data_IF_811537649113
#
_entry.id   IF_811537649113
#
_cell.length_a   1.000
_cell.length_b   1.000
_cell.length_c   1.000
_cell.angle_alpha   90.00
_cell.angle_beta   90.00
_cell.angle_gamma   90.00
#
_symmetry.space_group_name_H-M   'P 1'
#
loop_
_entity.id
_entity.type
_entity.pdbx_description
1 polymer ?
#
# COMPACT_ATOMS: atom_id res chain seq x y z
N UNK A 1 -1.67 14.39 2.81
CA UNK A 1 -2.79 14.36 2.05
C UNK A 1 -2.72 13.94 1.33
N UNK A 2 -3.07 12.60 0.87
CA UNK A 2 -2.85 12.87 -0.86
C UNK A 2 -4.23 12.99 -1.93
N UNK A 3 -4.80 13.88 -2.64
CA UNK A 3 -5.40 14.11 -3.78
C UNK A 3 -5.40 13.43 -4.51
N UNK A 4 -6.48 12.42 -4.49
CA UNK A 4 -6.91 11.56 -6.02
C UNK A 4 -8.04 12.37 -7.17
N UNK A 5 -7.71 12.65 -8.50
CA UNK A 5 -8.38 12.82 -9.18
C UNK A 5 -8.90 11.80 -10.03
N UNK A 6 -10.19 11.96 -10.94
CA UNK A 6 -10.50 11.34 -11.81
C UNK A 6 -10.20 12.15 -12.85
N UNK A 7 -10.30 11.30 -14.35
CA UNK A 7 -10.16 11.55 -15.62
C UNK A 7 -10.93 12.83 -15.83
N UNK A 8 -11.95 12.84 -15.35
CA UNK A 8 -13.18 13.63 -15.80
C UNK A 8 -12.91 15.18 -14.64
N UNK A 9 -12.11 15.09 -13.54
CA UNK A 9 -11.95 16.13 -12.45
C UNK A 9 -11.25 16.75 -13.79
N UNK A 10 -9.46 15.78 -14.25
CA UNK A 10 -8.71 16.50 -14.39
C UNK A 10 -8.90 17.30 -15.95
N UNK A 11 -9.99 16.40 -17.12
CA UNK A 11 -10.22 17.17 -18.11
C UNK A 11 -11.25 18.60 -17.63
N UNK A 12 -11.98 18.52 -16.41
CA UNK A 12 -12.96 19.92 -16.14
C UNK A 12 -11.83 20.77 -15.32
N UNK A 13 -10.92 20.22 -14.71
CA UNK A 13 -9.64 21.41 -14.46
C UNK A 13 -8.86 21.65 -15.36
N UNK A 14 -8.44 20.87 -16.73
CA UNK A 14 -7.35 21.37 -17.77
C UNK A 14 -8.61 22.66 -18.77
N UNK A 15 -9.78 22.22 -19.13
CA UNK A 15 -10.69 23.52 -19.41
C UNK A 15 -10.56 24.93 -18.88
N UNK A 16 -10.63 24.98 -17.37
CA UNK A 16 -10.68 25.89 -16.61
C UNK A 16 -9.10 26.54 -16.73
N UNK A 17 -8.12 25.91 -16.99
CA UNK A 17 -6.79 26.14 -16.91
C UNK A 17 -6.18 27.24 -18.15
N UNK A 18 -7.06 26.17 -19.33
CA UNK A 18 -6.75 26.81 -20.83
C UNK A 18 -7.31 28.28 -20.74
N UNK A 19 -8.17 28.23 -20.56
CA UNK A 19 -8.87 30.23 -20.15
C UNK A 19 -8.12 31.09 -19.14
N UNK A 20 -7.42 30.32 -18.49
CA UNK A 20 -7.35 31.29 -16.90
C UNK A 20 -5.60 31.13 -17.09
N UNK A 21 -5.08 29.92 -17.09
CA UNK A 21 -3.69 30.03 -16.71
C UNK A 21 -2.89 28.97 -17.46
N UNK A 22 -2.31 29.19 -18.71
CA UNK A 22 -1.63 28.14 -19.84
C UNK A 22 -0.43 27.87 -19.18
N UNK A 23 0.12 28.60 -17.90
CA UNK A 23 1.86 28.30 -17.34
C UNK A 23 1.46 27.02 -16.55
N UNK A 24 0.38 26.95 -15.72
CA UNK A 24 -0.08 26.11 -14.90
C UNK A 24 -0.93 24.54 -15.64
N UNK A 25 -1.62 24.84 -16.80
CA UNK A 25 -2.13 23.95 -17.96
C UNK A 25 -1.11 23.41 -18.59
N UNK A 26 0.32 24.19 -18.73
CA UNK A 26 1.29 23.01 -19.17
C UNK A 26 1.61 22.32 -18.56
N UNK A 27 2.10 22.87 -17.34
CA UNK A 27 2.78 22.13 -16.31
C UNK A 27 1.64 21.13 -15.43
N UNK A 28 0.51 20.89 -15.43
CA UNK A 28 -0.22 20.18 -15.08
C UNK A 28 -0.44 18.81 -15.96
N UNK A 29 -0.17 19.42 -17.58
CA UNK A 29 -0.26 18.45 -18.41
C UNK A 29 1.07 17.62 -18.71
N UNK A 30 2.39 18.37 -18.31
CA UNK A 30 3.06 17.63 -18.15
C UNK A 30 3.51 16.64 -16.98
N UNK A 31 2.89 16.71 -16.15
CA UNK A 31 2.92 16.09 -14.71
C UNK A 31 1.86 14.95 -15.03
N UNK A 32 0.69 14.77 -15.81
CA UNK A 32 -0.15 14.08 -16.11
C UNK A 32 0.78 13.03 -16.98
N UNK A 33 1.33 13.30 -18.45
CA UNK A 33 2.24 12.73 -19.32
C UNK A 33 3.14 11.93 -18.09
N UNK A 34 4.05 12.54 -17.61
CA UNK A 34 5.04 12.05 -16.86
C UNK A 34 4.13 10.72 -16.33
N UNK A 35 3.46 10.67 -15.40
CA UNK A 35 2.52 9.91 -14.49
C UNK A 35 2.70 8.86 -15.76
N UNK A 36 1.93 8.56 -16.61
CA UNK A 36 1.65 7.78 -17.54
C UNK A 36 2.99 6.90 -18.12
N UNK A 37 4.13 7.65 -18.04
CA UNK A 37 5.04 7.87 -18.76
C UNK A 37 5.64 6.56 -17.79
N UNK A 38 6.13 7.00 -16.78
CA UNK A 38 6.91 6.38 -15.64
C UNK A 38 6.24 5.25 -15.31
N UNK A 39 4.76 4.39 -16.02
CA UNK A 39 4.31 3.52 -15.74
C UNK A 39 5.46 2.03 -16.61
N UNK A 40 6.18 2.32 -16.78
CA UNK A 40 6.77 1.32 -17.79
C UNK A 40 7.09 -0.18 -16.99
N UNK A 41 6.49 -1.73 -18.62
CA UNK A 41 6.72 -2.54 -17.88
C UNK A 41 7.56 -3.28 -16.82
N UNK A 42 9.00 -2.72 -17.04
CA UNK A 42 9.67 -3.17 -16.20
C UNK A 42 10.23 -2.46 -14.73
N UNK A 43 9.10 -1.36 -14.60
CA UNK A 43 9.39 -0.68 -13.32
C UNK A 43 7.90 -1.58 -12.07
N UNK A 44 6.78 -1.56 -13.28
CA UNK A 44 5.77 -2.33 -12.84
C UNK A 44 5.96 -3.56 -12.28
N UNK A 45 6.60 -5.21 -13.19
CA UNK A 45 7.67 -5.85 -12.88
C UNK A 45 8.41 -6.04 -11.35
N UNK A 46 9.23 -5.21 -11.28
CA UNK A 46 10.30 -4.48 -10.71
C UNK A 46 9.46 -4.14 -8.96
N UNK A 47 7.70 -3.54 -9.17
CA UNK A 47 7.30 -3.14 -8.03
C UNK A 47 6.57 -4.35 -7.90
N UNK A 48 6.03 -5.42 -8.43
CA UNK A 48 5.02 -6.45 -8.07
C UNK A 48 6.37 -7.22 -7.45
N UNK A 49 7.53 -7.54 -7.88
CA UNK A 49 8.47 -8.48 -7.36
C UNK A 49 8.75 -8.31 -5.56
N UNK A 50 8.95 -6.55 -4.93
CA UNK A 50 9.19 -5.73 -4.54
C UNK A 50 7.83 -6.14 -3.40
N UNK A 51 6.80 -6.25 -3.80
CA UNK A 51 5.42 -6.36 -2.92
C UNK A 51 5.60 -7.46 -2.61
N UNK A 52 5.78 -8.55 -3.56
CA UNK A 52 5.59 -10.30 -3.01
C UNK A 52 6.76 -10.32 -2.11
N UNK A 53 7.89 -10.15 -2.15
CA UNK A 53 9.25 -10.48 -1.33
C UNK A 53 8.74 -9.88 0.37
N UNK A 54 8.03 -8.25 -0.15
CA UNK A 54 7.55 -7.42 1.29
C UNK A 54 6.20 -8.48 2.04
N UNK A 55 5.79 -9.09 1.15
CA UNK A 55 4.43 -9.92 1.56
C UNK A 55 4.95 -11.04 2.27
N UNK A 56 5.37 -12.40 1.35
CA UNK A 56 5.95 -13.27 1.73
C UNK A 56 7.34 -12.80 3.44
N UNK A 57 7.62 -11.99 3.71
CA UNK A 57 8.41 -11.48 4.66
C UNK A 57 7.25 -11.34 5.75
N UNK A 58 6.63 -10.53 5.25
CA UNK A 58 5.33 -10.17 6.71
C UNK A 58 4.93 -11.20 7.02
N UNK A 59 4.55 -12.19 6.64
CA UNK A 59 3.40 -13.62 6.27
C UNK A 59 4.46 -14.25 7.59
N UNK A 60 5.73 -14.71 7.14
CA UNK A 60 6.79 -15.10 7.54
C UNK A 60 7.24 -14.67 9.37
N UNK A 61 7.22 -13.29 9.29
CA UNK A 61 7.03 -12.63 10.59
C UNK A 61 5.51 -12.74 11.39
N UNK A 62 4.38 -13.23 10.85
CA UNK A 62 3.38 -13.13 11.24
C UNK A 62 3.48 -14.83 11.84
N UNK A 63 3.57 -15.33 11.05
CA UNK A 63 3.75 -17.36 11.82
C UNK A 63 4.69 -16.96 12.87
N UNK A 64 6.20 -16.28 12.59
CA UNK A 64 6.61 -17.00 13.61
C UNK A 64 6.16 -16.39 15.03
N UNK A 65 5.67 -15.10 15.19
CA UNK A 65 4.68 -14.18 16.31
C UNK A 65 4.05 -14.94 16.58
N UNK A 66 2.66 -15.85 16.10
CA UNK A 66 1.84 -16.85 16.00
C UNK A 66 2.71 -18.44 17.01
N UNK A 67 3.63 -18.81 16.44
CA UNK A 67 4.37 -19.53 16.99
C UNK A 67 4.68 -19.52 18.46
N UNK A 68 5.48 -18.32 18.34
CA UNK A 68 5.84 -17.93 19.87
C UNK A 68 4.76 -17.44 21.16
N UNK A 69 4.17 -16.58 20.64
CA UNK A 69 2.78 -16.47 21.48
C UNK A 69 2.08 -18.11 21.69
N UNK A 70 2.07 -18.48 20.88
CA UNK A 70 1.24 -20.31 21.19
C UNK A 70 2.32 -20.58 22.59
N UNK A 71 3.39 -20.67 21.75
CA UNK A 71 5.02 -21.59 22.93
C UNK A 71 4.72 -21.19 24.18
N UNK A 72 4.68 -19.17 24.30
CA UNK A 72 4.72 -18.71 25.94
C UNK A 72 3.00 -18.59 26.56
N UNK A 73 1.69 -19.62 25.91
CA UNK A 73 1.00 -19.37 26.41
C UNK A 73 0.21 -18.08 26.21
N UNK A 74 0.75 -17.49 26.17
CA UNK A 74 0.04 -15.91 25.43
C UNK A 74 -1.08 -15.80 24.57
N UNK A 75 -2.17 -15.07 24.95
CA UNK A 75 -3.56 -14.79 23.96
C UNK A 75 -2.92 -14.46 22.45
N UNK A 76 -3.22 -15.05 21.20
CA UNK A 76 -3.34 -14.77 19.73
C UNK A 76 -3.95 -14.08 19.63
N UNK A 77 -3.40 -12.18 19.39
CA UNK A 77 -4.49 -11.34 18.96
C UNK A 77 -3.51 -10.96 18.02
N UNK A 78 -4.39 -9.81 17.04
CA UNK A 78 -3.29 -9.16 16.18
C UNK A 78 -2.86 -8.14 16.50
N UNK A 79 -2.94 -7.66 17.64
CA UNK A 79 -2.31 -6.61 18.47
C UNK A 79 -0.96 -7.63 18.90
N UNK A 80 -1.37 -8.56 19.70
CA UNK A 80 0.03 -9.14 20.15
C UNK A 80 1.06 -9.45 19.41
N UNK A 81 -0.13 -9.95 18.16
CA UNK A 81 1.15 -10.65 16.98
C UNK A 81 1.75 -9.44 16.52
N UNK A 82 1.26 -8.41 16.03
CA UNK A 82 1.85 -7.01 15.98
C UNK A 82 3.42 -6.68 16.48
N UNK A 83 3.04 -6.62 17.78
CA UNK A 83 3.89 -6.52 18.63
C UNK A 83 5.09 -7.33 18.47
N UNK A 84 4.94 -8.67 18.99
CA UNK A 84 6.04 -9.78 18.52
C UNK A 84 6.82 -10.09 17.40
N UNK A 85 5.78 -9.88 16.27
CA UNK A 85 6.39 -9.86 14.98
C UNK A 85 7.21 -8.60 14.47
N UNK A 86 7.32 -7.48 15.50
CA UNK A 86 7.76 -6.27 15.48
C UNK A 86 7.02 -5.48 14.02
N UNK A 87 6.03 -5.12 13.33
CA UNK A 87 5.10 -4.85 12.07
C UNK A 87 4.04 -4.06 13.15
N UNK A 88 3.83 -2.95 12.28
CA UNK A 88 2.61 -2.39 12.30
C UNK A 88 1.31 -3.07 12.50
N UNK A 89 0.50 -2.47 13.59
CA UNK A 89 -1.03 -3.25 13.53
C UNK A 89 -1.60 -3.40 12.48
N UNK A 90 -1.45 -2.28 11.44
CA UNK A 90 -2.36 -2.62 9.97
C UNK A 90 -2.10 -3.43 9.37
N UNK A 91 -0.73 -3.27 8.95
CA UNK A 91 0.27 -4.77 8.57
C UNK A 91 -0.06 -6.20 9.21
N UNK A 92 -0.37 -6.54 10.57
CA UNK A 92 -1.09 -7.64 10.80
C UNK A 92 -2.34 -7.72 10.52
N UNK A 93 -2.98 -6.52 10.39
CA UNK A 93 -4.66 -6.91 10.43
C UNK A 93 -4.87 -7.28 8.97
N UNK A 94 -4.25 -7.11 7.39
CA UNK A 94 -4.32 -7.69 6.38
C UNK A 94 -4.08 -9.43 6.42
N UNK A 95 -3.92 -9.57 7.34
CA UNK A 95 -3.78 -11.44 8.10
C UNK A 95 -4.44 -11.85 8.93
N UNK A 96 -5.76 -10.72 9.07
CA UNK A 96 -6.62 -10.93 10.28
C UNK A 96 -7.31 -11.92 10.49
N UNK A 97 -7.47 -13.12 9.26
CA UNK A 97 -8.32 -14.18 9.51
C UNK A 97 -7.16 -15.21 9.47
N UNK A 98 -6.32 -15.41 9.18
CA UNK A 98 -5.07 -16.06 9.29
C UNK A 98 -4.82 -15.98 10.92
N UNK A 99 -4.38 -15.34 11.74
CA UNK A 99 -4.71 -14.89 13.13
C UNK A 99 -5.59 -15.39 13.47
N UNK A 100 -6.78 -14.83 13.46
CA UNK A 100 -8.18 -15.45 14.57
C UNK A 100 -8.42 -16.81 14.25
N UNK A 101 -8.05 -17.45 13.02
CA UNK A 101 -8.45 -19.03 13.05
C UNK A 101 -7.25 -19.92 13.94
N UNK A 102 -6.22 -19.37 14.28
CA UNK A 102 -5.14 -19.61 15.75
C UNK A 102 -5.40 -19.20 16.55
N UNK A 103 -6.37 -18.49 17.52
CA UNK A 103 -7.20 -17.80 18.54
C UNK A 103 -7.37 -18.89 19.15
N UNK A 104 -7.72 -20.33 18.74
CA UNK A 104 -8.87 -21.35 19.43
C UNK A 104 -7.69 -21.80 20.45
#
# INVERSE_FOLDING_TARGET
>A
MRITITEAEFEAIQKILVQNDTMLYNRFNEEFKKSILSCTPKKIKATKKANNVKRKRSRTAITNAVNMLRFENKKITIYNVAKTAEISYNTAKQYKDFIMAQSA
#
